data_IF_824124267837
#
_entry.id   IF_824124267837
#
_cell.length_a   1.000
_cell.length_b   1.000
_cell.length_c   1.000
_cell.angle_alpha   90.00
_cell.angle_beta   90.00
_cell.angle_gamma   90.00
#
_symmetry.space_group_name_H-M   'P 1'
#
loop_
_entity.id
_entity.type
_entity.pdbx_description
1 polymer ?
#
# COMPACT_ATOMS: atom_id res chain seq x y z
N UNK A 1 -22.82 -5.30 17.77
CA UNK A 1 -21.71 -6.01 17.42
C UNK A 1 -21.56 -5.12 15.76
N UNK A 2 -21.73 -3.55 15.87
CA UNK A 2 -21.35 -2.88 14.72
C UNK A 2 -20.17 -2.72 14.44
N UNK A 3 -19.63 -3.18 12.97
CA UNK A 3 -17.87 -3.53 12.69
C UNK A 3 -17.86 -1.98 12.80
N UNK A 4 -17.27 -1.46 13.75
CA UNK A 4 -16.58 -0.18 14.19
C UNK A 4 -15.61 0.19 12.77
N UNK A 5 -15.50 0.12 11.68
CA UNK A 5 -14.53 0.49 10.77
C UNK A 5 -15.15 1.62 10.46
N UNK A 6 -14.55 2.91 10.45
CA UNK A 6 -14.82 3.93 9.92
C UNK A 6 -14.51 3.94 8.35
N UNK A 7 -15.65 4.57 7.44
CA UNK A 7 -15.23 4.77 5.75
C UNK A 7 -13.94 4.90 5.27
N UNK A 8 -13.38 5.97 6.12
CA UNK A 8 -11.61 5.86 5.56
C UNK A 8 -10.77 5.25 6.14
N UNK A 9 -11.33 3.89 6.66
CA UNK A 9 -10.36 2.48 6.85
C UNK A 9 -10.98 1.69 5.79
N UNK A 10 -12.12 1.41 5.40
CA UNK A 10 -12.34 0.93 4.05
C UNK A 10 -11.65 1.31 2.52
N UNK A 11 -11.44 2.80 2.95
CA UNK A 11 -10.61 3.47 1.61
C UNK A 11 -9.48 2.92 1.77
N UNK A 12 -8.73 3.21 3.15
CA UNK A 12 -7.31 2.31 3.14
C UNK A 12 -6.97 1.09 2.75
N UNK A 13 -7.90 0.37 3.28
CA UNK A 13 -7.80 -1.40 2.92
C UNK A 13 -8.02 -1.57 1.56
N UNK A 14 -8.73 -0.45 0.75
CA UNK A 14 -9.12 -1.22 -0.65
C UNK A 14 -7.93 -0.17 -1.41
N UNK A 15 -7.00 0.73 -1.22
CA UNK A 15 -6.10 1.26 -1.37
C UNK A 15 -4.60 0.16 -1.29
N UNK A 16 -5.13 -0.18 0.03
CA UNK A 16 -3.32 -1.26 0.36
C UNK A 16 -3.96 -2.49 -0.33
N UNK A 17 -5.15 -3.15 -0.92
CA UNK A 17 -5.20 -3.97 -1.70
C UNK A 17 -4.24 -3.84 -3.19
N UNK A 18 -4.91 -2.64 -3.49
CA UNK A 18 -4.29 -2.57 -4.99
C UNK A 18 -3.02 -2.18 -4.82
N UNK A 19 -2.74 -1.63 -4.14
CA UNK A 19 -0.96 -1.40 -3.51
C UNK A 19 0.13 -2.28 -3.68
N UNK A 20 -0.93 -3.33 -3.08
CA UNK A 20 -0.06 -5.07 -3.03
C UNK A 20 0.34 -5.75 -4.27
N UNK A 21 -1.00 -5.94 -4.88
CA UNK A 21 -1.04 -5.78 -6.67
C UNK A 21 0.13 -5.35 -7.25
N UNK A 22 0.36 -3.71 -7.15
CA UNK A 22 0.62 -3.01 -7.86
C UNK A 22 2.59 -3.51 -8.01
N UNK A 23 2.73 -3.71 -6.02
CA UNK A 23 4.55 -4.10 -5.67
C UNK A 23 4.79 -5.56 -6.03
N UNK A 24 3.61 -6.29 -6.30
CA UNK A 24 4.23 -7.88 -6.69
C UNK A 24 4.05 -8.32 -8.54
N UNK A 25 3.40 -7.14 -9.05
CA UNK A 25 3.07 -7.50 -10.02
C UNK A 25 3.94 -6.05 -11.34
N UNK A 26 4.87 -5.63 -10.65
CA UNK A 26 5.04 -4.71 -11.44
C UNK A 26 7.10 -3.98 -11.44
N UNK A 27 7.69 -4.18 -12.17
CA UNK A 27 9.00 -3.00 -11.97
C UNK A 27 8.91 -1.63 -11.93
N UNK A 28 7.44 -1.01 -11.16
CA UNK A 28 7.34 0.27 -10.98
C UNK A 28 8.15 0.55 -9.81
N UNK A 29 8.79 1.92 -9.54
CA UNK A 29 9.27 2.74 -9.04
C UNK A 29 8.19 2.82 -7.50
N UNK A 30 8.59 2.98 -6.29
CA UNK A 30 7.78 3.06 -4.91
C UNK A 30 7.48 4.89 -5.35
N UNK A 31 7.88 5.54 -5.93
CA UNK A 31 7.29 6.84 -6.46
C UNK A 31 6.28 6.45 -7.39
N UNK A 32 6.04 5.70 -8.30
CA UNK A 32 5.29 5.59 -9.53
C UNK A 32 4.11 4.81 -8.84
N UNK A 33 4.61 3.74 -7.93
CA UNK A 33 3.76 3.27 -7.56
C UNK A 33 2.51 3.88 -6.81
N UNK A 34 3.34 5.08 -5.47
CA UNK A 34 2.61 5.77 -4.65
C UNK A 34 1.59 7.02 -5.42
N UNK A 35 1.94 7.87 -6.22
CA UNK A 35 1.04 8.20 -7.64
C UNK A 35 0.27 7.86 -7.98
N UNK A 36 0.25 6.75 -8.70
CA UNK A 36 -0.79 5.56 -9.23
C UNK A 36 -2.28 5.70 -8.00
N UNK A 37 -1.72 5.03 -7.04
CA UNK A 37 -2.91 5.02 -5.89
C UNK A 37 -3.31 6.44 -5.34
N UNK A 38 -2.46 7.48 -5.42
CA UNK A 38 -3.51 8.60 -4.86
C UNK A 38 -2.35 9.66 -3.76
N UNK A 39 -0.81 8.69 -3.77
CA UNK A 39 -0.34 9.69 -2.89
C UNK A 39 0.79 10.69 -3.84
N UNK A 40 0.41 11.84 -3.10
CA UNK A 40 1.96 12.67 -3.15
C UNK A 40 2.93 12.17 -3.08
N UNK A 41 3.22 11.67 -1.84
CA UNK A 41 5.11 11.37 -1.32
C UNK A 41 4.87 9.76 -1.22
N UNK A 42 5.94 9.42 -1.91
CA UNK A 42 6.03 8.02 -1.65
C UNK A 42 6.29 7.69 -0.37
N UNK A 43 6.90 8.61 0.73
CA UNK A 43 7.39 8.11 2.04
C UNK A 43 5.78 8.48 3.01
N UNK A 44 4.67 8.53 2.75
CA UNK A 44 3.89 8.75 3.03
C UNK A 44 2.66 7.34 2.82
N UNK A 45 2.90 6.80 1.41
CA UNK A 45 2.74 5.55 0.88
C UNK A 45 3.64 4.40 1.42
N UNK A 46 4.62 4.27 1.54
CA UNK A 46 5.51 3.40 2.30
C UNK A 46 4.93 3.66 3.88
N UNK A 47 4.98 4.03 4.43
CA UNK A 47 4.40 4.54 5.96
C UNK A 47 3.06 3.75 6.30
N UNK A 48 2.39 3.98 5.63
CA UNK A 48 0.48 3.01 5.38
C UNK A 48 0.92 1.94 4.82
N UNK A 49 2.01 1.45 4.23
CA UNK A 49 2.09 -0.04 3.46
C UNK A 49 2.49 -0.71 4.49
N UNK A 50 3.79 -0.43 5.47
CA UNK A 50 3.94 -1.36 6.49
C UNK A 50 3.46 -1.29 7.57
N UNK A 51 2.36 -0.06 8.05
CA UNK A 51 1.66 -0.31 9.49
C UNK A 51 0.47 -1.62 8.82
N UNK A 52 0.33 -1.30 7.54
CA UNK A 52 -0.80 -2.48 6.99
C UNK A 52 -0.84 -3.25 6.77
N UNK A 53 0.67 -3.78 6.37
CA UNK A 53 1.37 -5.14 5.81
C UNK A 53 2.42 -5.60 6.75
N UNK A 54 2.98 -4.75 7.86
CA UNK A 54 4.20 -5.40 8.63
C UNK A 54 5.39 -5.22 7.60
N UNK A 55 5.68 -5.12 6.41
CA UNK A 55 6.34 -4.82 5.36
C UNK A 55 6.76 -3.46 4.69
N UNK A 56 7.90 -3.01 4.23
CA UNK A 56 7.77 -1.81 3.76
C UNK A 56 7.59 -2.58 2.02
N UNK A 57 7.23 -1.34 1.15
CA UNK A 57 6.85 -1.94 -0.36
C UNK A 57 8.64 -2.76 -0.71
N UNK A 58 9.78 -2.64 -0.76
CA UNK A 58 10.55 -2.96 -1.23
C UNK A 58 10.87 -4.38 -0.31
N UNK A 59 10.59 -4.91 0.83
CA UNK A 59 11.04 -5.74 1.88
C UNK A 59 9.32 -6.55 0.74
N UNK A 60 8.19 -6.11 0.61
CA UNK A 60 6.98 -7.04 0.38
C UNK A 60 7.80 -7.51 -1.02
N UNK A 61 7.86 -7.01 -1.93
CA UNK A 61 8.58 -7.07 -3.08
C UNK A 61 9.31 -8.36 -3.47
N UNK A 62 10.65 -8.32 -2.02
CA UNK A 62 11.39 -8.86 -2.16
C UNK A 62 11.33 -10.67 -1.08
N UNK A 63 10.31 -10.47 -0.76
CA UNK A 63 9.23 -11.89 -0.16
C UNK A 63 8.62 -12.75 -1.43
N UNK A 64 8.05 -12.15 -2.16
CA UNK A 64 7.59 -12.95 -3.38
C UNK A 64 9.09 -13.40 -4.87
N UNK A 65 10.09 -13.36 -4.48
CA UNK A 65 11.17 -13.80 -5.81
C UNK A 65 11.41 -15.28 -4.69
#
# INVERSE_FOLDING_TARGET
MSTGRSAQQHLQDKVIEAAKEKVSGTVLSLSEIAFLIGFEHSQSFSRLFKLKTNFTPSEYRATLK
#
